data_IF_120409942425
#
_entry.id   IF_120409942425
#
_cell.length_a   1.000
_cell.length_b   1.000
_cell.length_c   1.000
_cell.angle_alpha   90.00
_cell.angle_beta   90.00
_cell.angle_gamma   90.00
#
_symmetry.space_group_name_H-M   'P 1'
#
loop_
_entity.id
_entity.type
_entity.pdbx_description
1 polymer ?
#
# COMPACT_ATOMS: atom_id res chain seq x y z
N UNK A 1 -20.38 -4.99 -29.47
CA UNK A 1 -21.23 -6.69 -29.37
C UNK A 1 -20.74 -7.91 -28.66
N UNK A 2 -19.74 -8.34 -28.74
CA UNK A 2 -19.08 -9.43 -28.40
C UNK A 2 -18.91 -9.13 -26.53
N UNK A 3 -18.71 -8.00 -26.21
CA UNK A 3 -18.37 -7.82 -24.81
C UNK A 3 -19.77 -8.21 -23.88
N UNK A 4 -20.83 -7.18 -24.54
CA UNK A 4 -21.94 -7.05 -24.33
C UNK A 4 -22.66 -8.78 -23.92
N UNK A 5 -22.20 -9.51 -25.30
CA UNK A 5 -22.85 -11.30 -25.35
C UNK A 5 -21.77 -12.17 -24.46
N UNK A 6 -20.79 -11.38 -23.79
CA UNK A 6 -19.80 -11.84 -23.00
C UNK A 6 -20.34 -11.71 -21.59
N UNK A 7 -20.79 -10.80 -21.12
CA UNK A 7 -21.67 -10.03 -20.37
C UNK A 7 -23.06 -10.80 -19.85
N UNK A 8 -23.62 -10.89 -20.76
CA UNK A 8 -24.66 -12.01 -20.78
C UNK A 8 -24.62 -13.39 -20.61
N UNK A 9 -23.79 -13.62 -21.20
CA UNK A 9 -22.95 -15.17 -20.77
C UNK A 9 -22.95 -15.46 -19.44
N UNK A 10 -22.20 -14.11 -18.80
CA UNK A 10 -21.67 -13.91 -17.33
C UNK A 10 -22.99 -13.69 -16.59
N UNK A 11 -24.22 -13.39 -16.78
CA UNK A 11 -25.67 -13.68 -15.82
C UNK A 11 -25.89 -14.49 -16.43
N UNK A 12 -25.88 -15.49 -17.15
CA UNK A 12 -26.57 -16.71 -17.46
C UNK A 12 -25.16 -17.82 -16.25
N UNK A 13 -24.18 -17.71 -16.54
CA UNK A 13 -22.87 -18.65 -15.92
C UNK A 13 -23.24 -18.52 -14.42
N UNK A 14 -23.55 -17.22 -13.75
CA UNK A 14 -23.99 -17.22 -12.56
C UNK A 14 -25.43 -17.77 -12.12
N UNK A 15 -26.02 -17.70 -12.96
CA UNK A 15 -27.39 -18.37 -12.78
C UNK A 15 -27.53 -19.62 -12.86
N UNK A 16 -26.55 -20.77 -13.04
CA UNK A 16 -26.46 -22.15 -13.08
C UNK A 16 -24.86 -22.63 -12.67
N UNK A 17 -24.78 -23.35 -11.59
CA UNK A 17 -23.66 -23.61 -10.94
C UNK A 17 -23.07 -25.27 -11.37
N UNK A 18 -24.15 -25.54 -12.10
CA UNK A 18 -23.94 -27.39 -12.28
C UNK A 18 -23.29 -27.43 -14.04
N UNK A 19 -23.48 -26.93 -14.58
CA UNK A 19 -23.06 -26.80 -16.21
C UNK A 19 -21.53 -25.88 -16.66
N UNK A 20 -21.49 -25.32 -15.05
CA UNK A 20 -20.90 -23.92 -15.63
C UNK A 20 -19.09 -24.32 -16.27
N UNK A 21 -18.98 -25.24 -16.17
CA UNK A 21 -17.21 -25.83 -16.43
C UNK A 21 -17.58 -25.87 -17.98
N UNK A 22 -18.30 -26.47 -18.31
CA UNK A 22 -18.23 -26.72 -19.78
C UNK A 22 -18.84 -25.99 -21.39
N UNK A 23 -19.76 -24.56 -20.53
CA UNK A 23 -20.03 -23.35 -21.39
C UNK A 23 -18.39 -22.93 -21.93
N UNK A 24 -17.71 -22.27 -21.03
CA UNK A 24 -16.91 -21.48 -20.90
C UNK A 24 -15.63 -22.13 -21.65
N UNK A 25 -15.20 -23.29 -21.35
CA UNK A 25 -14.48 -24.28 -22.40
C UNK A 25 -14.82 -24.36 -23.90
N UNK A 26 -16.39 -24.46 -24.19
CA UNK A 26 -16.53 -24.24 -25.42
C UNK A 26 -16.37 -22.74 -25.74
N UNK A 27 -16.74 -21.79 -25.44
CA UNK A 27 -16.55 -20.11 -25.49
C UNK A 27 -15.01 -20.35 -25.71
N UNK A 28 -14.33 -20.85 -25.08
CA UNK A 28 -12.40 -20.11 -25.43
C UNK A 28 -11.93 -20.89 -26.29
N UNK A 29 -12.91 -22.20 -27.16
CA UNK A 29 -12.59 -22.78 -28.68
C UNK A 29 -13.07 -21.49 -29.44
N UNK A 30 -14.05 -20.64 -29.71
CA UNK A 30 -14.91 -20.17 -30.39
C UNK A 30 -14.33 -18.49 -30.49
N UNK A 31 -13.58 -17.79 -29.25
CA UNK A 31 -13.37 -16.70 -28.93
C UNK A 31 -11.52 -16.50 -28.93
N UNK A 32 -10.89 -17.22 -29.46
CA UNK A 32 -9.47 -16.85 -29.80
C UNK A 32 -9.24 -15.99 -30.64
N UNK A 33 -10.42 -15.10 -31.28
CA UNK A 33 -10.10 -13.82 -32.05
C UNK A 33 -9.65 -12.85 -31.14
N UNK A 34 -9.83 -12.42 -29.80
CA UNK A 34 -9.99 -11.53 -29.15
C UNK A 34 -8.90 -11.53 -27.64
N UNK A 35 -7.87 -10.73 -27.74
CA UNK A 35 -7.28 -11.13 -26.03
C UNK A 35 -8.17 -10.81 -25.07
N UNK A 36 -8.88 -9.80 -25.19
CA UNK A 36 -10.08 -9.42 -23.80
C UNK A 36 -10.76 -10.14 -23.66
N UNK A 37 -11.30 -11.16 -24.21
CA UNK A 37 -12.37 -11.97 -24.73
C UNK A 37 -11.72 -12.84 -23.92
N UNK A 38 -10.85 -13.84 -24.50
CA UNK A 38 -9.52 -14.74 -23.49
C UNK A 38 -10.10 -14.22 -21.92
N UNK A 39 -9.09 -13.10 -21.86
CA UNK A 39 -9.03 -12.66 -20.17
C UNK A 39 -10.15 -12.91 -19.31
N UNK A 40 -11.47 -12.56 -20.17
CA UNK A 40 -12.95 -12.78 -19.53
C UNK A 40 -13.09 -14.13 -19.14
N UNK A 41 -12.91 -14.64 -20.15
CA UNK A 41 -13.37 -16.40 -20.16
C UNK A 41 -12.63 -16.83 -19.03
N UNK A 42 -11.11 -16.71 -18.82
CA UNK A 42 -10.75 -17.34 -17.73
C UNK A 42 -10.47 -16.65 -16.53
N UNK A 43 -10.95 -15.55 -16.73
CA UNK A 43 -11.47 -15.22 -14.98
C UNK A 43 -12.90 -15.95 -14.47
N UNK A 44 -13.29 -15.68 -15.60
CA UNK A 44 -14.98 -16.59 -15.11
C UNK A 44 -14.56 -17.80 -14.75
N UNK A 45 -13.98 -18.71 -15.47
CA UNK A 45 -13.53 -20.18 -14.76
C UNK A 45 -12.74 -20.02 -13.87
N UNK A 46 -12.17 -18.86 -14.00
CA UNK A 46 -11.09 -19.02 -12.13
C UNK A 46 -12.08 -18.29 -10.94
N UNK A 47 -13.03 -17.76 -11.30
CA UNK A 47 -14.54 -17.46 -10.35
C UNK A 47 -15.11 -18.73 -9.77
N UNK A 48 -14.97 -19.60 -11.06
CA UNK A 48 -16.15 -20.77 -10.57
C UNK A 48 -15.02 -21.66 -9.76
N UNK A 49 -13.73 -22.02 -10.38
CA UNK A 49 -12.99 -22.63 -9.87
C UNK A 49 -12.63 -22.25 -8.06
N UNK A 50 -12.50 -21.09 -8.12
CA UNK A 50 -12.73 -21.02 -6.35
C UNK A 50 -13.65 -21.17 -5.57
N UNK A 51 -15.04 -21.27 -6.45
CA UNK A 51 -16.32 -21.93 -5.93
C UNK A 51 -15.99 -23.47 -5.49
N UNK A 52 -15.31 -23.59 -6.25
CA UNK A 52 -15.58 -25.16 -6.06
C UNK A 52 -13.75 -25.45 -5.01
N UNK A 53 -12.90 -24.37 -4.59
CA UNK A 53 -11.78 -24.74 -3.64
C UNK A 53 -10.56 -25.00 -4.38
N UNK A 54 -10.64 -25.47 -5.47
CA UNK A 54 -9.50 -25.77 -6.33
C UNK A 54 -8.78 -24.35 -6.56
N UNK A 55 -7.57 -23.92 -5.10
CA UNK A 55 -6.59 -23.22 -5.29
C UNK A 55 -5.34 -23.17 -6.36
N UNK A 56 -4.78 -24.66 -6.05
CA UNK A 56 -3.79 -25.19 -7.62
C UNK A 56 -4.26 -24.23 -8.72
N UNK A 57 -5.39 -24.73 -9.67
CA UNK A 57 -5.71 -24.59 -10.66
C UNK A 57 -6.02 -23.03 -11.02
N UNK A 58 -6.44 -22.36 -9.63
CA UNK A 58 -6.91 -20.93 -9.51
C UNK A 58 -5.10 -20.41 -10.02
N UNK A 59 -4.30 -20.59 -8.86
CA UNK A 59 -3.12 -20.11 -9.32
C UNK A 59 -2.74 -19.87 -10.76
N UNK A 60 -2.36 -21.03 -11.50
CA UNK A 60 -2.33 -21.09 -12.86
C UNK A 60 -2.52 -19.89 -13.48
N UNK A 61 -4.12 -20.23 -13.53
CA UNK A 61 -4.88 -19.29 -14.21
C UNK A 61 -4.62 -17.75 -13.60
N UNK A 62 -4.30 -17.47 -12.92
CA UNK A 62 -4.03 -16.12 -12.30
C UNK A 62 -2.57 -15.80 -12.87
N UNK A 63 -2.05 -16.50 -12.86
CA UNK A 63 -0.11 -16.38 -13.53
C UNK A 63 -0.13 -16.04 -14.99
N UNK A 64 -0.95 -17.07 -15.82
CA UNK A 64 -1.08 -17.15 -17.26
C UNK A 64 -1.99 -16.09 -17.70
N UNK A 65 -3.09 -15.45 -16.93
CA UNK A 65 -4.09 -14.51 -16.95
C UNK A 65 -2.91 -13.00 -16.90
N UNK A 66 -1.96 -12.98 -15.75
CA UNK A 66 -1.14 -12.12 -15.81
C UNK A 66 0.16 -11.58 -16.67
N UNK A 67 0.30 -13.03 -17.12
CA UNK A 67 1.50 -12.90 -18.65
C UNK A 67 0.76 -11.82 -19.66
N UNK A 68 -0.66 -12.66 -20.10
CA UNK A 68 -1.17 -12.09 -20.98
C UNK A 68 -1.52 -10.79 -20.71
N UNK A 69 -2.11 -10.48 -19.66
CA UNK A 69 -2.33 -8.72 -19.11
C UNK A 69 -0.94 -8.19 -19.64
N UNK A 70 0.37 -8.42 -19.60
CA UNK A 70 1.58 -7.67 -19.13
C UNK A 70 1.57 -7.46 -20.92
N UNK A 71 1.49 -7.80 -21.72
CA UNK A 71 1.56 -8.25 -23.05
C UNK A 71 0.48 -6.93 -23.80
N UNK A 72 -0.87 -6.95 -22.92
CA UNK A 72 -1.50 -5.81 -23.80
C UNK A 72 -1.45 -4.40 -23.34
N UNK A 73 -1.00 -3.19 -23.99
CA UNK A 73 -1.44 -1.92 -23.78
C UNK A 73 -2.50 -1.48 -23.30
N UNK A 74 -2.94 -1.29 -22.66
CA UNK A 74 -4.32 -0.59 -21.95
C UNK A 74 -4.93 -0.98 -20.60
N UNK A 75 -5.79 0.38 -20.06
CA UNK A 75 -6.62 -0.14 -18.95
C UNK A 75 -7.79 -0.15 -18.88
N UNK A 76 -8.42 -1.73 -19.74
CA UNK A 76 -9.83 -1.43 -20.14
C UNK A 76 -10.37 -2.57 -18.95
N UNK A 77 -11.70 -2.37 -18.63
CA UNK A 77 -12.86 -2.92 -18.02
C UNK A 77 -12.19 -4.49 -17.56
N UNK A 78 -11.52 -5.10 -18.25
CA UNK A 78 -11.06 -6.71 -17.80
C UNK A 78 -9.86 -6.73 -16.84
N UNK A 79 -8.93 -5.72 -16.21
CA UNK A 79 -8.57 -5.73 -15.63
C UNK A 79 -9.10 -5.67 -14.20
N UNK A 80 -10.61 -4.87 -14.09
CA UNK A 80 -11.21 -4.69 -12.78
C UNK A 80 -11.92 -6.04 -12.59
N UNK A 81 -11.99 -7.12 -13.46
CA UNK A 81 -12.36 -8.26 -13.01
C UNK A 81 -11.55 -9.31 -12.75
N UNK A 82 -10.08 -9.04 -13.20
CA UNK A 82 -8.91 -9.74 -13.06
C UNK A 82 -8.81 -9.25 -11.85
N UNK A 83 -8.75 -8.56 -11.39
CA UNK A 83 -8.19 -8.20 -10.02
C UNK A 83 -9.21 -7.93 -8.71
N UNK A 84 -10.36 -8.14 -9.13
CA UNK A 84 -11.50 -9.10 -8.13
C UNK A 84 -11.32 -10.28 -8.01
N UNK A 85 -11.12 -11.04 -9.38
CA UNK A 85 -10.66 -12.76 -8.85
C UNK A 85 -9.44 -12.95 -8.43
N UNK A 86 -8.02 -11.77 -8.52
CA UNK A 86 -7.00 -12.11 -7.34
C UNK A 86 -7.29 -11.84 -5.96
N UNK A 87 -8.15 -10.57 -5.76
CA UNK A 87 -8.49 -10.35 -4.65
C UNK A 87 -8.79 -11.35 -3.89
N UNK A 88 -9.96 -12.26 -4.18
CA UNK A 88 -10.81 -13.31 -3.89
C UNK A 88 -9.83 -14.28 -3.64
N UNK A 89 -9.08 -14.77 -4.26
CA UNK A 89 -8.24 -15.80 -4.02
C UNK A 89 -7.08 -15.69 -2.84
N UNK A 90 -6.24 -14.16 -2.65
CA UNK A 90 -5.79 -14.13 -1.92
C UNK A 90 -6.42 -13.59 -0.79
N UNK A 91 -7.63 -12.92 -0.24
CA UNK A 91 -8.36 -13.71 0.85
C UNK A 91 -8.41 -14.88 1.24
N UNK A 92 -8.78 -15.71 0.22
CA UNK A 92 -8.86 -17.05 0.72
C UNK A 92 -7.57 -18.01 1.27
N UNK A 93 -6.59 -16.94 0.37
CA UNK A 93 -5.29 -17.74 1.09
C UNK A 93 -4.46 -17.26 2.19
N UNK A 94 -4.91 -15.92 2.68
CA UNK A 94 -4.68 -15.07 3.46
C UNK A 94 -3.55 -14.13 3.46
N UNK A 95 -2.95 -14.03 2.17
CA UNK A 95 -1.98 -13.71 2.02
C UNK A 95 -2.63 -12.07 2.02
N UNK A 96 -2.52 -11.27 2.93
CA UNK A 96 -2.85 -9.58 2.79
C UNK A 96 -1.69 -9.05 1.87
N UNK A 97 -0.60 -8.99 1.76
CA UNK A 97 0.43 -8.24 1.03
C UNK A 97 0.06 -8.22 -0.18
N UNK A 98 -0.31 -9.36 -1.25
CA UNK A 98 -0.71 -8.93 -1.94
C UNK A 98 -2.20 -9.07 -2.48
N UNK A 99 -2.76 -9.31 -1.94
CA UNK A 99 -4.65 -8.72 -1.75
C UNK A 99 -4.64 -7.12 -1.53
N UNK A 100 -3.65 -6.43 -0.67
CA UNK A 100 -3.50 -5.11 -0.37
C UNK A 100 -3.04 -4.45 -2.07
N UNK A 101 -2.13 -4.66 -2.70
CA UNK A 101 -1.37 -4.76 -3.90
C UNK A 101 -2.45 -4.32 -5.20
N UNK A 102 -2.89 -5.55 -5.23
CA UNK A 102 -4.26 -6.11 -6.31
C UNK A 102 -5.22 -5.28 -5.98
N UNK A 103 -6.01 -4.95 -4.94
CA UNK A 103 -6.85 -4.54 -4.42
C UNK A 103 -7.08 -2.77 -4.75
N UNK A 104 -5.86 -2.25 -4.73
CA UNK A 104 -5.10 -1.10 -4.56
C UNK A 104 -5.31 -0.76 -6.52
N UNK A 105 -4.70 -1.53 -7.15
CA UNK A 105 -4.61 -1.56 -8.49
C UNK A 105 -6.38 -1.44 -9.39
N UNK A 106 -7.35 -2.59 -8.62
CA UNK A 106 -8.33 -2.44 -8.81
C UNK A 106 -9.44 -1.48 -8.35
N UNK A 107 -8.81 -0.58 -7.67
CA UNK A 107 -9.47 1.04 -7.15
C UNK A 107 -8.76 1.78 -8.09
N UNK A 108 -7.70 1.57 -8.66
CA UNK A 108 -7.30 2.66 -9.73
C UNK A 108 -7.77 2.24 -10.83
N UNK A 109 -8.48 1.45 -11.33
CA UNK A 109 -9.30 1.14 -12.72
C UNK A 109 -10.64 1.20 -12.55
N UNK A 110 -11.48 1.22 -11.42
CA UNK A 110 -12.76 1.55 -11.57
C UNK A 110 -12.85 2.89 -10.56
N UNK A 111 -13.70 3.87 -11.82
CA UNK A 111 -14.30 5.26 -11.05
C UNK A 111 -15.38 4.79 -9.48
N UNK A 112 -14.84 5.20 -8.40
CA UNK A 112 -15.34 5.57 -7.01
C UNK A 112 -17.07 5.57 -7.19
N UNK A 113 -17.47 5.93 -8.67
CA UNK A 113 -19.00 6.56 -8.51
C UNK A 113 -20.07 4.99 -9.23
N UNK A 114 -19.12 4.16 -9.72
CA UNK A 114 -19.76 3.11 -10.18
C UNK A 114 -20.14 1.39 -9.23
N UNK A 115 -19.99 1.77 -7.45
CA UNK A 115 -19.99 0.97 -7.10
C UNK A 115 -21.29 1.65 -5.75
N UNK A 116 -22.14 0.50 -5.34
CA UNK A 116 -23.11 1.00 -4.19
C UNK A 116 -22.26 0.94 -2.92
N UNK A 117 -22.53 2.20 -2.28
CA UNK A 117 -21.88 2.62 -0.89
C UNK A 117 -21.40 1.49 0.13
N UNK A 118 -22.07 0.33 0.08
CA UNK A 118 -22.16 -0.54 1.21
C UNK A 118 -21.00 -1.36 0.72
N UNK A 119 -20.78 -1.99 -0.37
CA UNK A 119 -19.93 -2.63 -1.37
C UNK A 119 -18.40 -1.94 -0.98
N UNK A 120 -18.62 -0.42 -1.22
CA UNK A 120 -17.58 0.30 -0.83
C UNK A 120 -16.92 0.06 0.27
N UNK A 121 -17.84 0.50 1.51
CA UNK A 121 -17.39 0.39 2.75
C UNK A 121 -17.22 -0.92 2.83
N UNK A 122 -17.20 -2.44 3.22
CA UNK A 122 -17.02 -3.43 3.07
C UNK A 122 -15.66 -3.57 2.17
N UNK A 123 -15.44 -3.22 0.78
CA UNK A 123 -13.99 -3.37 0.54
C UNK A 123 -12.84 -2.59 1.31
N UNK A 124 -13.30 -1.27 1.37
CA UNK A 124 -12.37 -0.46 1.81
C UNK A 124 -11.82 -0.80 3.44
N UNK A 125 -13.08 -1.42 4.44
CA UNK A 125 -12.54 -1.78 5.62
C UNK A 125 -11.47 -3.48 4.87
N UNK A 126 -11.83 -4.32 4.38
CA UNK A 126 -11.54 -5.46 4.28
C UNK A 126 -9.52 -4.82 3.30
N UNK A 127 -9.71 -3.91 2.46
CA UNK A 127 -8.60 -3.13 2.43
C UNK A 127 -7.40 -2.42 3.88
N UNK A 128 -8.43 -1.97 4.33
CA UNK A 128 -7.82 -1.24 6.01
C UNK A 128 -6.33 -2.50 6.72
N UNK A 129 -7.73 -3.22 6.59
CA UNK A 129 -7.29 -4.74 7.61
C UNK A 129 -6.22 -5.38 6.46
N UNK A 130 -6.39 -5.41 5.52
CA UNK A 130 -5.32 -6.33 4.78
C UNK A 130 -3.70 -5.26 4.76
N UNK A 131 -4.15 -3.98 4.51
CA UNK A 131 -2.71 -3.20 4.63
C UNK A 131 -2.23 -3.26 5.93
N UNK A 132 -2.81 -2.74 6.98
CA UNK A 132 -2.44 -3.08 8.46
C UNK A 132 -1.74 -4.73 8.60
N UNK A 133 -2.10 -5.28 8.46
CA UNK A 133 -1.88 -7.11 8.25
C UNK A 133 -0.70 -7.77 7.63
N UNK A 134 -0.77 -6.67 6.14
CA UNK A 134 0.01 -7.22 5.40
C UNK A 134 1.69 -6.56 5.51
N UNK A 135 2.52 -7.57 5.47
CA UNK A 135 4.13 -7.43 5.86
C UNK A 135 4.84 -6.53 4.56
N UNK A 136 5.51 -5.66 5.03
CA UNK A 136 6.35 -4.85 3.69
C UNK A 136 5.19 -3.71 3.11
N UNK A 137 4.14 -3.44 3.49
CA UNK A 137 3.34 -2.53 3.64
C UNK A 137 3.40 -1.24 4.49
N UNK A 138 4.32 -0.52 3.72
CA UNK A 138 4.61 0.85 5.28
C UNK A 138 4.37 2.16 4.20
N UNK A 139 3.79 2.73 3.06
CA UNK A 139 3.41 3.50 2.42
C UNK A 139 1.49 3.59 2.63
N UNK A 140 1.11 4.22 3.80
CA UNK A 140 -0.30 4.53 4.44
C UNK A 140 -0.91 5.39 3.42
N UNK A 141 -0.63 6.54 3.18
CA UNK A 141 -0.30 7.80 2.71
C UNK A 141 -1.11 7.73 1.20
N UNK A 142 -0.48 6.76 0.52
CA UNK A 142 -1.07 6.75 -1.11
C UNK A 142 -3.02 5.63 -0.94
N UNK A 143 -3.53 5.58 0.48
CA UNK A 143 -4.47 4.35 0.94
C UNK A 143 -5.06 5.92 1.23
N UNK A 144 -4.69 6.75 2.49
CA UNK A 144 -5.34 7.89 2.74
C UNK A 144 -5.91 8.63 2.15
N UNK A 145 -5.37 9.03 0.61
CA UNK A 145 -5.51 9.89 -0.07
C UNK A 145 -6.81 9.57 -1.23
N UNK A 146 -7.04 8.12 -1.37
CA UNK A 146 -8.20 7.59 -1.91
C UNK A 146 -9.54 7.84 -1.30
N UNK A 147 -10.64 8.54 -2.30
CA UNK A 147 -11.66 9.09 -1.81
C UNK A 147 -12.76 7.79 -1.34
N UNK A 148 -12.36 7.14 -1.52
CA UNK A 148 -12.95 5.92 -0.66
C UNK A 148 -12.69 5.13 0.43
N UNK A 149 -11.70 5.73 0.97
CA UNK A 149 -11.91 6.15 2.93
C UNK A 149 -12.78 7.50 3.42
N UNK A 150 -13.11 8.42 2.60
CA UNK A 150 -13.68 9.30 3.02
C UNK A 150 -14.93 8.92 2.98
N UNK A 151 -15.48 8.08 2.94
CA UNK A 151 -17.19 7.44 2.28
C UNK A 151 -17.03 6.49 3.52
N UNK A 152 -15.87 6.16 4.66
CA UNK A 152 -16.08 5.79 5.49
C UNK A 152 -16.42 6.21 7.14
N UNK A 153 -15.87 7.58 6.93
CA UNK A 153 -15.85 8.54 7.86
C UNK A 153 -17.22 8.51 8.39
N UNK A 154 -18.04 8.37 7.34
CA UNK A 154 -19.57 8.79 7.85
C UNK A 154 -20.35 7.58 8.89
N UNK A 155 -19.39 6.49 9.21
CA UNK A 155 -19.73 5.08 9.36
C UNK A 155 -19.28 5.06 10.72
N UNK A 156 -19.65 3.41 11.66
CA UNK A 156 -19.43 3.16 12.87
C UNK A 156 -17.32 2.41 13.24
N UNK A 157 -16.91 2.53 12.06
CA UNK A 157 -15.67 2.53 11.51
C UNK A 157 -14.41 3.42 12.02
N UNK A 158 -15.05 4.71 12.07
CA UNK A 158 -13.94 5.88 12.55
C UNK A 158 -12.57 4.81 13.42
N UNK A 159 -12.99 4.63 13.72
CA UNK A 159 -11.65 3.90 14.36
C UNK A 159 -10.67 3.64 13.74
N UNK A 160 -10.95 2.86 12.50
CA UNK A 160 -10.14 2.12 11.26
C UNK A 160 -9.35 3.26 11.12
N UNK A 161 -10.11 4.80 10.31
CA UNK A 161 -9.07 6.03 9.88
C UNK A 161 -8.16 6.54 10.86
N UNK A 162 -8.71 6.43 12.26
CA UNK A 162 -8.09 7.44 12.93
C UNK A 162 -6.84 6.66 13.41
N UNK A 163 -6.64 5.19 13.14
CA UNK A 163 -5.44 4.49 13.76
C UNK A 163 -4.67 3.88 12.17
N UNK A 164 -5.21 4.12 11.20
CA UNK A 164 -4.40 4.78 9.83
C UNK A 164 -3.60 5.54 10.14
N UNK A 165 -4.02 6.71 10.60
CA UNK A 165 -3.30 8.11 10.92
C UNK A 165 -3.04 7.72 12.24
N UNK A 166 -3.19 7.25 13.20
CA UNK A 166 -1.79 7.06 14.33
C UNK A 166 -0.52 6.29 13.43
N UNK A 167 -1.19 5.44 12.24
CA UNK A 167 -0.02 4.49 11.17
C UNK A 167 0.96 5.54 11.22
N UNK A 168 0.34 6.58 10.30
CA UNK A 168 0.74 7.68 9.29
C UNK A 168 1.81 8.41 10.37
N UNK A 169 1.41 9.11 11.15
CA UNK A 169 2.30 9.80 12.29
C UNK A 169 3.16 9.01 13.45
N UNK A 170 2.97 8.03 13.18
CA UNK A 170 3.83 6.95 14.57
C UNK A 170 3.80 6.89 15.54
N UNK A 171 2.59 7.30 16.21
CA UNK A 171 2.53 7.69 17.49
C UNK A 171 1.67 6.24 18.13
N UNK A 172 2.59 5.64 19.19
CA UNK A 172 2.25 4.29 19.96
C UNK A 172 1.48 4.46 20.85
N UNK A 173 1.15 5.73 21.61
CA UNK A 173 0.41 5.96 22.49
C UNK A 173 -1.29 6.19 21.79
N UNK A 174 -1.49 6.68 20.92
CA UNK A 174 -2.55 6.69 20.07
C UNK A 174 -3.17 5.29 19.92
N UNK A 175 -2.37 4.59 19.22
CA UNK A 175 -2.17 3.30 18.68
C UNK A 175 -3.06 2.33 20.16
N UNK A 176 -2.05 2.49 21.00
CA UNK A 176 -2.67 2.07 22.29
C UNK A 176 -3.29 2.32 23.05
N UNK A 177 -4.10 3.77 23.01
CA UNK A 177 -5.23 4.13 23.39
C UNK A 177 -6.64 3.59 22.18
N UNK A 178 -6.23 3.22 21.53
CA UNK A 178 -6.73 2.72 20.22
C UNK A 178 -7.50 1.24 20.65
N UNK A 179 -6.87 0.45 20.72
CA UNK A 179 -7.01 -1.32 21.22
C UNK A 179 -7.97 -1.63 21.82
N UNK A 180 -8.70 -0.90 22.89
CA UNK A 180 -10.16 -1.38 22.86
C UNK A 180 -11.11 -1.01 22.05
N UNK A 181 -11.02 -0.64 21.11
CA UNK A 181 -11.72 -0.49 19.67
C UNK A 181 -11.79 -1.54 19.02
N UNK A 182 -10.22 -1.53 18.70
CA UNK A 182 -9.62 -2.96 17.88
C UNK A 182 -9.73 -4.32 18.18
N UNK A 183 -9.71 -4.18 19.37
CA UNK A 183 -9.85 -5.72 20.12
C UNK A 183 -11.20 -6.62 19.48
N UNK A 184 -11.99 -5.98 19.39
CA UNK A 184 -13.04 -6.68 18.59
C UNK A 184 -12.95 -7.42 17.32
N UNK A 185 -11.72 -7.33 16.63
CA UNK A 185 -11.48 -8.30 15.67
C UNK A 185 -10.26 -9.14 16.08
N UNK A 186 -10.73 -10.77 15.79
CA UNK A 186 -9.75 -11.59 16.58
C UNK A 186 -8.56 -11.65 15.53
N UNK A 187 -8.49 -11.16 14.06
CA UNK A 187 -7.34 -11.33 13.34
C UNK A 187 -6.11 -10.19 13.35
N UNK A 188 -6.56 -9.30 14.37
CA UNK A 188 -5.91 -8.05 14.92
C UNK A 188 -5.00 -8.65 16.10
N UNK A 189 -6.17 -9.18 17.27
CA UNK A 189 -5.41 -9.76 18.30
C UNK A 189 -4.14 -10.99 17.80
N UNK A 190 -4.72 -11.22 17.14
CA UNK A 190 -3.63 -12.49 16.62
C UNK A 190 -2.33 -12.03 16.93
N UNK A 191 -2.47 -10.81 15.46
CA UNK A 191 -1.18 -10.26 14.79
C UNK A 191 -0.90 -8.79 15.93
N UNK A 192 -0.97 -8.61 17.09
CA UNK A 192 -0.51 -7.80 17.81
C UNK A 192 0.90 -7.11 17.67
N UNK A 193 1.39 -8.06 18.26
CA UNK A 193 3.27 -8.40 18.06
C UNK A 193 3.51 -7.40 16.67
N UNK A 194 3.43 -8.25 15.83
CA UNK A 194 3.23 -7.23 14.32
C UNK A 194 3.35 -6.12 14.08
N UNK A 195 2.07 -6.06 14.24
CA UNK A 195 1.63 -4.65 14.40
C UNK A 195 2.02 -3.62 15.07
N UNK A 196 2.54 -3.87 16.69
CA UNK A 196 3.58 -3.11 17.52
C UNK A 196 5.12 -2.76 17.15
N UNK A 197 5.53 -4.06 16.39
CA UNK A 197 7.17 -4.08 15.89
C UNK A 197 6.51 -2.69 14.32
N UNK A 198 5.84 -2.91 13.71
CA UNK A 198 5.40 -2.04 12.20
C UNK A 198 5.11 -0.76 12.50
N UNK A 199 4.38 -0.24 14.38
CA UNK A 199 4.46 1.06 14.40
C UNK A 199 5.97 1.59 14.94
N UNK A 200 6.50 0.80 15.66
CA UNK A 200 7.76 1.26 16.16
C UNK A 200 9.04 1.70 14.78
N UNK A 201 8.60 0.72 14.06
CA UNK A 201 9.60 0.74 12.47
C UNK A 201 9.23 2.32 11.76
N UNK A 202 7.99 2.21 11.57
CA UNK A 202 7.03 4.00 11.01
C UNK A 202 7.55 4.79 11.65
N UNK A 203 7.74 5.06 13.25
CA UNK A 203 8.11 5.80 14.18
C UNK A 203 9.77 6.29 14.17
N UNK A 204 10.57 5.23 14.12
CA UNK A 204 11.74 5.43 13.54
C UNK A 204 12.02 6.20 11.67
N UNK A 205 11.13 5.97 11.26
CA UNK A 205 11.07 6.44 10.24
C UNK A 205 10.72 7.56 10.27
N UNK A 206 9.62 8.30 11.05
CA UNK A 206 9.25 9.44 11.03
C UNK A 206 10.23 10.69 11.98
N UNK A 207 10.46 10.02 12.86
CA UNK A 207 11.77 10.64 13.31
C UNK A 207 12.66 11.35 12.81
N UNK A 208 13.47 10.32 11.31
CA UNK A 208 14.15 10.35 10.84
C UNK A 208 14.26 11.51 9.58
N UNK A 209 12.89 11.43 9.36
CA UNK A 209 12.12 12.55 8.38
C UNK A 209 12.31 13.71 8.58
N UNK A 210 11.45 13.65 9.77
CA UNK A 210 11.14 15.02 10.50
C UNK A 210 12.47 16.41 10.57
N UNK A 211 13.98 15.38 11.13
CA UNK A 211 15.18 15.95 11.41
C UNK A 211 15.34 16.42 9.59
N UNK A 212 16.28 17.95 9.39
CA UNK A 212 16.84 18.11 8.25
C UNK A 212 18.45 17.12 8.15
N UNK A 213 18.65 16.95 7.26
CA UNK A 213 19.71 16.23 6.68
C UNK A 213 20.89 16.89 7.12
N UNK A 214 21.31 17.63 7.84
CA UNK A 214 22.90 18.12 8.25
C UNK A 214 22.84 17.28 9.93
N UNK A 215 22.18 17.08 10.35
CA UNK A 215 22.10 16.41 11.56
C UNK A 215 21.17 14.83 11.93
N UNK A 216 21.10 14.14 11.05
CA UNK A 216 20.81 12.45 10.43
C UNK A 216 21.44 11.74 11.61
N UNK A 217 21.24 12.48 13.16
CA UNK A 217 22.17 11.23 14.33
C UNK A 217 21.03 11.34 14.95
N UNK A 218 20.16 10.25 15.35
CA UNK A 218 19.31 9.31 16.10
C UNK A 218 20.05 9.01 17.52
N UNK A 219 19.77 9.31 18.68
CA UNK A 219 20.58 8.92 19.64
C UNK A 219 18.82 7.65 20.33
N UNK A 220 20.19 6.22 21.30
CA UNK A 220 19.33 5.21 21.11
C UNK A 220 18.21 5.61 22.36
N UNK A 221 18.47 6.66 23.17
CA UNK A 221 17.50 7.41 23.85
C UNK A 221 16.31 7.72 23.61
N UNK A 222 16.42 8.62 22.53
CA UNK A 222 15.84 9.35 21.60
C UNK A 222 14.70 8.75 21.15
N UNK A 223 15.42 7.45 20.30
CA UNK A 223 14.18 6.42 19.78
C UNK A 223 13.61 5.59 21.23
N UNK A 224 13.96 5.25 22.02
CA UNK A 224 13.61 4.05 22.87
C UNK A 224 12.76 5.33 24.13
N UNK A 225 12.08 6.54 24.03
CA UNK A 225 11.40 7.43 24.44
C UNK A 225 10.25 7.22 23.47
N UNK A 226 10.65 7.20 21.99
CA UNK A 226 9.54 7.78 21.21
C UNK A 226 8.55 6.50 20.68
N UNK A 227 9.37 5.54 20.30
CA UNK A 227 9.11 4.01 20.10
C UNK A 227 8.81 3.36 21.41
N UNK A 228 8.80 3.90 22.69
CA UNK A 228 8.36 3.28 24.11
C UNK A 228 9.02 1.54 24.14
N UNK A 229 10.02 1.24 24.17
CA UNK A 229 10.54 0.74 23.56
C UNK A 229 11.71 0.52 24.81
N UNK A 230 12.62 -0.87 25.58
CA UNK A 230 13.85 -0.51 26.29
C UNK A 230 15.15 -0.44 25.44
N UNK A 231 15.93 0.25 25.68
CA UNK A 231 17.13 0.84 25.01
C UNK A 231 17.72 -0.65 24.50
N UNK A 232 17.74 -1.90 25.04
CA UNK A 232 18.48 -2.48 24.20
C UNK A 232 17.57 -3.44 23.17
N UNK A 233 16.42 -3.37 23.16
CA UNK A 233 15.52 -3.37 22.15
C UNK A 233 15.84 -2.53 20.63
N UNK A 234 16.14 -1.44 21.17
CA UNK A 234 16.33 -0.25 19.80
C UNK A 234 16.93 -0.68 18.69
N UNK A 235 17.93 -1.62 18.86
CA UNK A 235 19.33 -2.09 18.35
C UNK A 235 18.71 -3.39 17.39
N UNK A 236 17.76 -4.21 17.85
CA UNK A 236 17.38 -5.31 17.25
C UNK A 236 16.13 -4.50 16.02
N UNK A 237 15.46 -3.51 16.37
CA UNK A 237 14.86 -2.43 15.55
C UNK A 237 15.12 -2.32 14.56
N UNK A 238 16.07 -1.54 14.87
CA UNK A 238 17.02 -0.41 13.25
C UNK A 238 17.80 -1.60 12.49
N UNK A 239 18.26 -2.70 13.14
CA UNK A 239 18.79 -3.97 12.45
C UNK A 239 17.68 -4.20 11.41
N UNK A 240 16.27 -4.42 11.98
CA UNK A 240 14.72 -5.06 11.36
C UNK A 240 15.11 -3.88 10.18
N UNK A 241 14.77 -2.87 10.48
CA UNK A 241 14.33 -1.90 9.89
C UNK A 241 15.76 -1.52 8.28
N UNK A 242 17.10 -1.53 9.13
CA UNK A 242 18.08 -1.79 7.64
C UNK A 242 17.92 -3.26 6.89
N UNK A 243 17.09 -4.27 7.35
CA UNK A 243 16.66 -5.76 6.58
C UNK A 243 15.70 -5.50 5.87
N UNK A 244 14.85 -5.04 5.87
CA UNK A 244 13.95 -4.28 4.63
C UNK A 244 13.93 -3.46 4.14
N UNK A 245 14.77 -2.76 4.19
CA UNK A 245 15.31 -1.90 3.39
C UNK A 245 14.43 -0.19 3.29
N UNK A 246 14.05 -0.19 4.53
CA UNK A 246 13.22 1.15 4.62
C UNK A 246 14.31 2.33 5.50
N UNK A 247 15.10 2.50 5.87
CA UNK A 247 16.25 2.98 6.09
C UNK A 247 18.07 2.16 5.57
N UNK A 248 18.80 3.38 5.50
CA UNK A 248 20.12 3.12 5.19
C UNK A 248 21.03 3.89 6.31
N UNK A 249 21.54 2.93 6.94
CA UNK A 249 22.65 4.08 7.79
C UNK A 249 23.44 2.95 8.19
N UNK A 250 24.58 3.44 8.94
CA UNK A 250 25.42 2.91 10.12
C UNK A 250 24.85 2.90 11.87
N UNK A 251 25.69 2.31 12.30
CA UNK A 251 25.06 2.10 13.54
C UNK A 251 26.10 2.41 14.71
N UNK A 252 26.29 3.25 15.65
CA UNK A 252 27.91 3.42 16.18
C UNK A 252 27.26 2.98 17.95
N UNK A 253 27.37 1.94 18.04
CA UNK A 253 27.33 1.28 19.39
C UNK A 253 27.80 1.71 20.48
N UNK A 254 29.08 2.24 20.37
CA UNK A 254 29.90 2.72 21.47
C UNK A 254 29.09 4.30 22.05
N UNK A 255 29.03 5.25 21.27
CA UNK A 255 28.38 6.10 20.83
C UNK A 255 26.59 6.24 21.13
N UNK A 256 26.52 5.22 21.19
CA UNK A 256 24.52 4.77 21.20
C UNK A 256 24.27 5.88 20.65
N UNK A 257 24.26 6.03 19.17
CA UNK A 257 24.05 6.80 17.81
C UNK A 257 23.52 6.22 16.54
N UNK A 258 22.72 6.16 15.77
CA UNK A 258 22.55 6.05 14.69
C UNK A 258 22.69 7.03 13.81
N UNK A 259 23.50 6.78 12.66
CA UNK A 259 23.61 7.62 11.20
C UNK A 259 22.89 7.26 10.22
N UNK A 260 21.58 8.25 9.61
CA UNK A 260 20.78 7.48 8.58
C UNK A 260 21.19 8.68 7.34
N UNK A 261 21.73 7.74 6.52
CA UNK A 261 21.77 8.46 4.65
C UNK A 261 20.88 8.03 4.29
N UNK A 262 19.86 7.31 4.91
CA UNK A 262 19.08 7.30 3.41
C UNK A 262 17.47 6.65 4.12
N UNK A 263 16.25 7.55 3.37
CA UNK A 263 14.55 6.65 4.00
C UNK A 263 14.01 6.89 2.58
N UNK A 264 13.27 5.87 3.13
CA UNK A 264 11.95 5.23 1.58
C UNK A 264 11.23 6.66 1.46
N UNK A 265 10.89 7.82 -0.07
CA UNK A 265 10.42 8.31 0.19
C UNK A 265 8.49 8.01 0.46
N UNK A 266 8.13 8.62 1.14
CA UNK A 266 6.68 8.72 1.38
C UNK A 266 5.85 9.89 0.75
N UNK A 267 4.87 9.39 0.63
CA UNK A 267 3.58 10.44 0.66
C UNK A 267 3.85 11.90 1.46
N UNK A 268 3.54 12.98 1.33
CA UNK A 268 3.59 14.08 1.90
C UNK A 268 2.47 14.39 2.28
N UNK A 269 2.25 15.61 3.07
CA UNK A 269 0.99 16.34 3.59
C UNK A 269 1.67 17.28 2.50
N UNK A 270 0.48 18.72 2.73
CA UNK A 270 0.68 19.90 1.89
C UNK A 270 1.45 20.74 2.82
N UNK A 271 1.16 20.61 4.48
CA UNK A 271 2.03 21.46 5.55
C UNK A 271 3.55 20.74 5.18
N UNK A 272 4.29 19.74 4.91
CA UNK A 272 5.58 19.22 4.69
C UNK A 272 5.88 19.77 3.39
N UNK A 273 5.18 20.17 2.34
CA UNK A 273 5.75 20.75 0.74
C UNK A 273 6.23 22.10 1.33
N UNK A 274 5.16 22.58 2.69
CA UNK A 274 5.09 24.24 2.45
C UNK A 274 6.73 24.14 3.00
N UNK A 275 7.37 23.50 3.97
CA UNK A 275 8.51 23.09 4.69
C UNK A 275 9.34 22.94 3.46
N UNK A 276 9.25 22.38 2.32
CA UNK A 276 10.08 21.77 1.62
C UNK A 276 10.34 23.32 0.69
N UNK A 277 9.42 24.19 0.59
CA UNK A 277 9.41 25.23 -0.33
C UNK A 277 10.23 25.93 0.38
N UNK A 278 10.04 26.50 1.82
CA UNK A 278 10.92 27.39 2.19
C UNK A 278 12.33 26.90 2.36
N UNK A 279 13.05 25.79 2.96
CA UNK A 279 14.10 25.22 2.68
C UNK A 279 14.39 25.84 1.12
N UNK A 280 14.29 25.66 0.27
CA UNK A 280 14.51 25.58 -1.29
C UNK A 280 14.36 26.54 -1.76
N UNK A 281 13.40 27.97 -0.94
CA UNK A 281 13.70 29.36 -0.81
C UNK A 281 15.03 29.38 0.07
N UNK A 282 15.11 29.03 0.98
CA UNK A 282 16.50 29.38 1.96
C UNK A 282 17.69 29.10 0.84
N UNK A 283 17.95 28.06 0.27
CA UNK A 283 18.99 27.53 -0.42
C UNK A 283 18.98 28.08 -1.96
N UNK A 284 18.00 28.60 -1.88
CA UNK A 284 18.69 29.74 -3.48
C UNK A 284 18.65 31.04 -2.92
N UNK A 285 18.67 31.25 -1.82
CA UNK A 285 19.11 32.76 -1.48
C UNK A 285 20.40 32.58 -0.75
N UNK A 286 21.18 31.26 -0.45
CA UNK A 286 22.26 30.79 -0.40
C UNK A 286 23.24 30.83 -1.36
N UNK A 287 22.35 30.18 -2.52
CA UNK A 287 23.11 30.33 -4.11
C UNK A 287 23.30 31.89 -4.51
N UNK A 288 22.18 32.51 -4.44
CA UNK A 288 22.49 33.73 -4.97
C UNK A 288 23.43 34.37 -3.99
N UNK A 289 23.70 34.43 -2.64
CA UNK A 289 24.54 35.14 -1.94
C UNK A 289 26.08 34.67 -2.27
N UNK A 290 26.24 33.68 -2.80
CA UNK A 290 27.83 32.76 -3.07
C UNK A 290 28.09 33.19 -4.40
N UNK A 291 27.02 33.47 -5.40
CA UNK A 291 26.74 33.83 -7.34
C UNK A 291 27.34 35.48 -6.92
N UNK A 292 26.86 36.18 -6.22
CA UNK A 292 26.90 37.72 -5.95
C UNK A 292 28.95 37.67 -5.11
N UNK A 293 28.80 37.16 -4.20
CA UNK A 293 30.65 36.96 -3.88
C UNK A 293 31.32 36.92 -4.73
N UNK A 294 31.21 35.63 -5.92
CA UNK A 294 31.76 35.38 -6.90
C UNK A 294 32.14 35.97 -8.21
N UNK A 295 30.81 36.73 -8.31
CA UNK A 295 31.20 37.81 -9.23
C UNK A 295 32.00 39.58 -8.83
N UNK A 296 31.48 39.53 -7.63
CA UNK A 296 32.59 40.78 -7.25
C UNK A 296 33.70 40.04 -6.88
N UNK A 297 34.34 39.40 -6.86
CA UNK A 297 35.90 38.32 -6.53
C UNK A 297 36.59 38.51 -8.18
N UNK A 298 35.70 38.10 -8.68
CA UNK A 298 35.99 37.70 -10.62
C UNK A 298 36.07 39.16 -11.30
N UNK A 299 35.27 39.84 -10.94
CA UNK A 299 35.63 41.31 -11.69
C UNK A 299 36.94 42.26 -11.18
N UNK A 300 37.64 41.42 -9.97
CA UNK A 300 38.83 42.23 -9.97
C UNK A 300 39.89 41.37 -10.83
N UNK A 301 39.95 40.30 -11.08
CA UNK A 301 40.48 39.22 -12.02
C UNK A 301 40.39 39.40 -13.46
N UNK A 302 39.43 39.14 -13.96
CA UNK A 302 38.98 39.04 -15.00
C UNK A 302 38.42 40.43 -16.00
N UNK A 303 38.47 41.74 -15.39
CA UNK A 303 38.62 42.55 -16.25
C UNK A 303 39.84 43.96 -16.14
#
# INVERSE_FOLDING_TARGET
CLICLLEIILHVARQMPGTALCFPLKTKEKVKISEEAVILCKTTIGSLKLDINDLPATKKLIEEVEEILNNLPGVTSVHGRFYDLSSKYYRIVGNHAFYYKDALRYLGCVEAKDLPEAEQQERAFTLGLAGLLGEGVYNFGELLMHPVLESLRNTDKQWLIDTLYAFNAGNVEKFQALKTAWGQQPDLAAQEAKLMQKIQLLCVMEMTFTRPANHRQLTFQEIAQSAKIQVNEVELLVMKALSVGLIKGSIDEVEQKVHMTWVQPRVLDVQQIKGMKDRLDFWCGDVKNMAMLVEHQAQDILT
#
